data_IF_107208189970
#
_entry.id   IF_107208189970
#
_cell.length_a   1.000
_cell.length_b   1.000
_cell.length_c   1.000
_cell.angle_alpha   90.00
_cell.angle_beta   90.00
_cell.angle_gamma   90.00
#
_symmetry.space_group_name_H-M   'P 1'
#
loop_
_entity.id
_entity.type
_entity.pdbx_description
1 polymer ?
#
# COMPACT_ATOMS: atom_id res chain seq x y z
N UNK A 1 0.07 -11.24 23.86
CA UNK A 1 -0.53 -10.96 22.52
C UNK A 1 0.76 -12.25 21.78
N UNK A 2 0.87 -13.17 21.47
CA UNK A 2 1.64 -13.91 20.28
C UNK A 2 1.44 -13.33 19.19
N UNK A 3 2.67 -13.08 18.88
CA UNK A 3 3.07 -12.56 17.33
C UNK A 3 2.44 -13.75 16.51
N UNK A 4 1.68 -13.90 15.65
CA UNK A 4 1.47 -15.05 14.44
C UNK A 4 2.29 -14.56 14.05
N UNK A 5 3.34 -15.86 13.62
CA UNK A 5 4.75 -16.22 13.04
C UNK A 5 4.45 -16.91 12.49
N UNK A 6 5.09 -17.24 10.99
CA UNK A 6 5.28 -17.28 9.91
C UNK A 6 5.34 -18.44 9.27
N UNK A 7 4.74 -19.43 8.36
CA UNK A 7 4.66 -20.29 8.32
C UNK A 7 5.12 -20.51 6.85
N UNK A 8 6.00 -21.36 6.28
CA UNK A 8 6.55 -21.67 5.23
C UNK A 8 5.74 -22.29 4.48
N UNK A 9 5.04 -21.99 3.12
CA UNK A 9 3.76 -22.94 2.73
C UNK A 9 3.70 -22.41 0.97
N UNK A 10 3.54 -23.28 0.12
CA UNK A 10 3.40 -22.68 -1.11
C UNK A 10 2.83 -21.95 -1.61
N UNK A 11 1.46 -21.78 -0.94
CA UNK A 11 0.23 -20.82 -1.04
C UNK A 11 0.15 -20.44 0.68
N UNK A 12 0.26 -19.02 1.43
CA UNK A 12 -0.34 -18.66 2.25
C UNK A 12 -1.40 -17.77 2.46
N UNK A 13 -2.41 -17.99 2.92
CA UNK A 13 -4.20 -17.43 3.50
C UNK A 13 -4.03 -16.95 4.41
N UNK A 14 -3.59 -16.06 4.89
CA UNK A 14 -3.98 -15.86 6.44
C UNK A 14 -4.80 -14.83 6.64
N UNK A 15 -5.81 -15.07 7.82
CA UNK A 15 -6.89 -14.03 8.36
C UNK A 15 -6.91 -13.79 9.76
N UNK A 16 -6.72 -12.94 10.37
CA UNK A 16 -6.13 -13.04 11.41
C UNK A 16 -7.24 -11.57 11.57
N UNK A 17 -7.38 -11.44 13.46
CA UNK A 17 -8.28 -10.47 14.10
C UNK A 17 -7.44 -10.73 15.59
N UNK A 18 -6.79 -9.27 15.96
CA UNK A 18 -6.06 -9.06 16.47
C UNK A 18 -5.49 -7.83 17.02
N UNK A 19 -5.46 -7.21 18.02
CA UNK A 19 -5.50 -5.75 18.55
C UNK A 19 -3.89 -5.38 17.90
N UNK A 20 -3.14 -5.63 17.83
CA UNK A 20 -1.60 -5.74 17.10
C UNK A 20 -1.49 -6.81 16.07
N UNK A 21 -0.89 -6.79 15.27
CA UNK A 21 -0.31 -7.79 13.87
C UNK A 21 0.91 -7.19 13.63
N UNK A 22 1.92 -8.42 13.97
CA UNK A 22 3.09 -8.17 13.33
C UNK A 22 3.43 -9.21 12.10
N UNK A 23 3.45 -9.03 10.89
CA UNK A 23 3.39 -10.02 10.06
C UNK A 23 5.12 -10.24 8.90
N UNK A 24 5.80 -11.05 8.56
CA UNK A 24 7.01 -11.51 7.77
C UNK A 24 6.75 -12.33 7.01
N UNK A 25 6.18 -12.30 5.70
CA UNK A 25 5.93 -13.78 5.23
C UNK A 25 6.61 -13.84 3.82
N UNK A 26 7.42 -15.39 3.75
CA UNK A 26 7.92 -15.31 2.34
C UNK A 26 7.63 -16.60 1.80
N UNK A 27 6.77 -16.51 0.47
CA UNK A 27 5.79 -17.83 0.32
C UNK A 27 5.65 -17.46 -1.24
N UNK A 28 5.87 -18.23 -1.84
CA UNK A 28 5.23 -18.10 -3.41
C UNK A 28 3.83 -17.14 -3.78
N UNK A 29 2.90 -17.89 -3.36
CA UNK A 29 1.75 -16.82 -3.14
C UNK A 29 1.34 -16.36 -1.78
N UNK A 30 1.22 -15.34 -1.48
CA UNK A 30 0.57 -14.88 -0.07
C UNK A 30 -0.91 -13.80 -0.77
N UNK A 31 -1.88 -14.45 0.16
CA UNK A 31 -3.23 -13.93 0.44
C UNK A 31 -3.64 -13.06 2.08
N UNK A 32 -3.49 -12.10 1.86
CA UNK A 32 -3.41 -11.81 4.10
C UNK A 32 -4.81 -11.17 3.47
N UNK A 33 -5.61 -11.25 4.75
CA UNK A 33 -6.26 -9.96 4.89
C UNK A 33 -6.67 -9.96 6.87
N UNK A 34 -6.60 -8.66 7.17
CA UNK A 34 -6.18 -8.64 8.95
C UNK A 34 -6.57 -7.45 8.86
N UNK A 35 -7.34 -7.53 10.02
CA UNK A 35 -8.44 -6.70 10.79
C UNK A 35 -8.05 -6.43 12.29
N UNK A 36 -6.87 -5.23 12.05
CA UNK A 36 -6.45 -4.69 13.17
C UNK A 36 -6.05 -3.61 13.69
N UNK A 37 -6.48 -2.56 15.03
CA UNK A 37 -5.82 -1.71 14.93
C UNK A 37 -4.37 -1.35 14.51
N UNK A 38 -4.05 -2.36 15.41
CA UNK A 38 -2.26 -1.83 14.85
C UNK A 38 -1.45 -2.87 13.72
N UNK A 39 -1.15 -2.51 12.51
CA UNK A 39 -0.21 -3.58 11.64
C UNK A 39 0.85 -2.85 10.99
N UNK A 40 1.92 -4.19 10.98
CA UNK A 40 3.29 -4.20 10.19
C UNK A 40 3.50 -5.41 9.72
N UNK A 41 3.06 -5.22 8.55
CA UNK A 41 3.46 -6.59 7.09
C UNK A 41 4.58 -6.23 6.46
N UNK A 42 5.74 -7.12 6.48
CA UNK A 42 6.81 -7.17 5.60
C UNK A 42 6.32 -8.46 4.92
N UNK A 43 5.93 -8.58 3.55
CA UNK A 43 6.22 -9.79 2.37
C UNK A 43 7.13 -10.15 1.64
N UNK A 44 7.81 -10.70 0.79
CA UNK A 44 8.60 -11.49 -0.12
C UNK A 44 7.59 -12.55 -0.95
N UNK A 45 7.13 -12.21 -2.03
CA UNK A 45 6.59 -13.58 -2.61
C UNK A 45 6.58 -12.85 -3.86
N UNK A 46 6.53 -13.95 -4.65
CA UNK A 46 5.95 -13.61 -6.22
C UNK A 46 4.65 -13.21 -6.58
N UNK A 47 3.84 -13.43 -5.76
CA UNK A 47 2.30 -13.03 -5.90
C UNK A 47 2.05 -12.30 -5.03
N UNK A 48 1.19 -11.37 -4.51
CA UNK A 48 0.68 -10.81 -3.11
C UNK A 48 -0.64 -10.12 -2.91
N UNK A 49 -1.11 -10.82 -2.43
CA UNK A 49 -2.58 -9.99 -2.18
C UNK A 49 -3.13 -9.72 -0.91
N UNK A 50 -2.85 -8.20 -0.26
CA UNK A 50 -3.37 -7.87 1.14
C UNK A 50 -4.14 -7.17 1.21
N UNK A 51 -5.28 -7.58 1.79
CA UNK A 51 -6.34 -6.28 2.64
C UNK A 51 -6.02 -5.95 4.31
N UNK A 52 -6.32 -5.19 3.97
CA UNK A 52 -6.29 -4.28 5.70
C UNK A 52 -7.34 -3.47 6.56
N UNK A 53 -8.26 -4.01 7.36
CA UNK A 53 -8.92 -2.74 7.22
C UNK A 53 -9.07 -2.26 9.01
N UNK A 54 -8.73 -1.49 9.18
CA UNK A 54 -8.58 -1.28 10.69
C UNK A 54 -10.35 -0.48 11.41
N UNK A 55 -11.06 -0.82 12.52
CA UNK A 55 -11.82 -0.77 12.78
C UNK A 55 -12.38 0.59 13.77
N UNK A 56 -10.96 1.08 14.72
CA UNK A 56 -10.98 1.74 16.01
C UNK A 56 -9.95 3.18 15.82
N UNK A 57 -11.14 4.31 16.30
CA UNK A 57 -10.69 5.95 16.04
C UNK A 57 -9.05 6.06 16.63
N UNK A 58 -7.62 5.18 16.30
CA UNK A 58 -6.82 5.27 15.55
C UNK A 58 -5.67 3.98 15.63
N UNK A 59 -4.99 3.73 14.61
CA UNK A 59 -3.54 2.85 14.37
C UNK A 59 -3.13 2.86 13.65
N UNK A 60 -2.13 3.45 12.96
CA UNK A 60 -1.19 3.61 11.80
C UNK A 60 -1.06 1.67 11.11
N UNK A 61 -1.18 1.78 9.85
CA UNK A 61 -0.81 0.65 8.81
C UNK A 61 0.35 0.82 8.19
N UNK A 62 1.56 0.15 8.40
CA UNK A 62 2.62 -0.01 7.89
C UNK A 62 2.79 -1.10 6.98
N UNK A 63 3.10 -0.74 5.47
CA UNK A 63 3.06 -2.09 4.89
C UNK A 63 4.53 -2.23 3.97
N UNK A 64 5.26 -3.03 4.48
CA UNK A 64 6.25 -2.97 2.85
C UNK A 64 6.66 -4.27 2.65
N UNK A 65 6.43 -4.37 1.37
CA UNK A 65 6.29 -5.41 0.07
C UNK A 65 7.45 -5.43 -1.01
N UNK A 66 8.20 -6.51 -1.09
CA UNK A 66 9.36 -6.77 -2.38
C UNK A 66 8.47 -8.25 -3.39
N UNK A 67 7.90 -7.33 -4.60
CA UNK A 67 7.07 -8.95 -5.01
C UNK A 67 7.16 -8.62 -6.87
N UNK A 68 7.28 -9.58 -7.42
CA UNK A 68 6.76 -9.38 -8.96
C UNK A 68 5.84 -8.55 -9.33
N UNK A 69 4.20 -9.08 -8.56
CA UNK A 69 2.93 -8.30 -8.80
C UNK A 69 2.08 -8.27 -7.54
N UNK A 70 1.78 -7.05 -6.97
CA UNK A 70 1.18 -6.84 -5.61
C UNK A 70 0.19 -5.61 -5.63
N UNK A 71 -0.89 -6.72 -5.37
CA UNK A 71 -2.06 -5.85 -5.65
C UNK A 71 -2.85 -5.74 -3.84
N UNK A 72 -2.61 -4.64 -3.03
CA UNK A 72 -2.92 -4.19 -2.07
C UNK A 72 -4.63 -3.09 -2.15
N UNK A 73 -4.66 -3.51 -0.69
CA UNK A 73 -6.06 -2.87 -0.49
C UNK A 73 -6.48 -2.59 0.45
N UNK A 74 -6.52 -1.29 1.29
CA UNK A 74 -6.09 -0.58 2.67
C UNK A 74 -7.59 0.12 3.43
N UNK A 75 -8.20 0.29 4.39
CA UNK A 75 -8.94 1.22 4.68
C UNK A 75 -8.49 1.77 6.42
N UNK A 76 -7.94 2.33 6.93
CA UNK A 76 -7.52 2.96 7.89
C UNK A 76 -7.26 4.30 8.37
N UNK A 77 -7.57 4.84 9.21
CA UNK A 77 -6.82 6.42 9.60
C UNK A 77 -5.72 6.77 8.95
N UNK A 78 -4.58 5.68 9.21
CA UNK A 78 -3.52 6.35 8.79
C UNK A 78 -2.48 5.00 7.94
N UNK A 79 -2.09 5.73 6.82
CA UNK A 79 -1.17 4.73 6.40
C UNK A 79 0.10 5.13 5.62
N UNK A 80 1.14 4.40 5.59
CA UNK A 80 2.46 4.13 5.20
C UNK A 80 2.94 3.11 4.23
N UNK A 81 2.82 2.55 3.01
CA UNK A 81 2.93 1.72 2.49
C UNK A 81 4.46 2.24 1.56
N UNK A 82 4.98 1.25 1.58
CA UNK A 82 6.09 1.27 0.65
C UNK A 82 6.34 -0.47 -0.43
N UNK A 83 6.71 -0.07 -1.71
CA UNK A 83 6.38 -1.07 -2.17
C UNK A 83 7.37 -1.26 -3.62
N UNK A 84 8.25 -2.40 -3.63
CA UNK A 84 9.21 -2.17 -5.10
C UNK A 84 8.54 -3.58 -5.43
N UNK A 85 7.89 -3.46 -6.80
CA UNK A 85 7.34 -4.06 -7.65
C UNK A 85 7.13 -3.94 -9.15
N UNK A 86 7.53 -5.15 -10.58
CA UNK A 86 7.40 -4.90 -11.66
C UNK A 86 5.91 -4.18 -11.69
N UNK A 87 4.95 -4.89 -11.58
CA UNK A 87 3.95 -4.20 -11.40
C UNK A 87 2.98 -3.90 -10.11
N UNK A 88 2.48 -2.77 -9.92
CA UNK A 88 1.69 -2.76 -8.52
C UNK A 88 0.35 -1.70 -8.55
N UNK A 89 -0.69 -2.42 -7.54
CA UNK A 89 -2.12 -2.05 -8.16
C UNK A 89 -2.02 -1.76 -6.54
N UNK A 90 -2.33 -0.52 -6.06
CA UNK A 90 -3.28 0.00 -4.85
C UNK A 90 -4.17 0.97 -4.75
N UNK A 91 -4.90 0.36 -3.59
CA UNK A 91 -6.05 0.93 -3.41
C UNK A 91 -6.40 1.58 -1.83
N UNK A 92 -6.18 3.00 -1.47
CA UNK A 92 -6.39 2.89 -0.07
C UNK A 92 -7.19 3.97 -0.02
N UNK A 93 -8.11 4.06 1.10
CA UNK A 93 -9.00 5.02 1.82
C UNK A 93 -8.53 5.48 3.24
N UNK A 94 -7.94 6.52 3.41
CA UNK A 94 -7.50 7.05 4.63
C UNK A 94 -7.69 8.75 5.40
N UNK A 95 -7.25 9.29 6.30
CA UNK A 95 -7.28 10.62 6.22
C UNK A 95 -5.97 11.43 6.12
N UNK A 96 -5.25 10.18 6.69
CA UNK A 96 -3.91 10.40 5.77
C UNK A 96 -3.22 9.50 4.95
N UNK A 97 -2.43 9.37 4.31
CA UNK A 97 -1.91 8.52 3.32
C UNK A 97 -0.47 9.15 2.74
N UNK A 98 0.84 8.10 3.03
CA UNK A 98 2.30 7.88 2.78
C UNK A 98 2.62 6.85 2.20
N UNK A 99 2.26 7.06 0.45
CA UNK A 99 3.21 6.02 -0.38
C UNK A 99 4.36 6.44 -1.18
N UNK A 100 5.24 5.06 -1.00
CA UNK A 100 6.21 5.37 -1.58
C UNK A 100 6.25 3.73 -2.46
N UNK A 101 6.64 4.14 -3.84
CA UNK A 101 6.66 3.16 -4.47
C UNK A 101 7.90 2.98 -6.29
N UNK A 102 8.51 2.30 -6.21
CA UNK A 102 9.50 1.90 -6.92
C UNK A 102 9.18 0.49 -8.06
N UNK A 103 8.61 0.77 -9.09
CA UNK A 103 7.75 -0.16 -9.86
C UNK A 103 7.94 0.60 -11.93
N UNK A 104 8.06 -0.51 -12.75
CA UNK A 104 7.72 -0.13 -13.87
C UNK A 104 6.54 0.57 -14.10
N UNK A 105 5.88 -0.55 -13.87
CA UNK A 105 3.96 -0.15 -14.24
C UNK A 105 3.32 0.34 -12.93
N UNK A 106 2.81 1.23 -12.12
CA UNK A 106 2.06 1.43 -10.98
C UNK A 106 0.77 2.06 -11.17
N UNK A 107 -0.43 1.51 -10.41
CA UNK A 107 -1.94 2.05 -11.08
C UNK A 107 -2.25 2.27 -9.10
N UNK A 108 -2.37 3.42 -8.88
CA UNK A 108 -2.91 3.97 -7.60
C UNK A 108 -4.21 4.70 -7.51
N UNK A 109 -4.88 4.33 -6.70
CA UNK A 109 -6.22 4.99 -6.49
C UNK A 109 -6.19 5.12 -5.02
N UNK A 110 -6.71 6.56 -4.40
CA UNK A 110 -6.59 7.23 -3.35
C UNK A 110 -7.74 8.41 -2.92
N UNK A 111 -8.58 7.91 -2.22
CA UNK A 111 -9.13 8.90 -1.37
C UNK A 111 -9.43 9.38 0.40
N UNK A 112 -8.33 10.18 0.51
CA UNK A 112 -7.93 10.88 1.51
C UNK A 112 -7.47 12.61 1.95
N UNK A 113 -8.40 13.15 2.75
CA UNK A 113 -8.02 14.71 3.17
C UNK A 113 -6.14 15.28 2.74
N UNK A 114 -5.27 13.95 3.35
CA UNK A 114 -3.76 14.37 3.54
C UNK A 114 -3.10 13.40 2.14
N UNK A 115 -2.53 13.40 1.25
CA UNK A 115 -2.31 12.88 0.42
C UNK A 115 -0.53 12.82 0.19
N UNK A 116 0.19 12.52 0.43
CA UNK A 116 2.10 12.53 0.49
C UNK A 116 2.35 10.84 -0.26
N UNK A 117 2.71 11.31 -1.82
CA UNK A 117 2.89 10.28 -2.76
C UNK A 117 4.43 10.43 -3.44
N UNK A 118 5.14 9.27 -3.27
CA UNK A 118 6.52 9.55 -4.41
C UNK A 118 6.23 7.83 -4.98
N UNK A 119 6.74 8.30 -6.32
CA UNK A 119 6.95 7.28 -7.48
C UNK A 119 7.97 7.10 -8.54
N UNK A 120 8.60 6.30 -8.50
CA UNK A 120 9.89 5.76 -9.64
C UNK A 120 9.08 5.09 -10.32
N UNK A 121 8.72 5.47 -11.85
CA UNK A 121 7.82 4.70 -12.76
C UNK A 121 7.90 5.00 -14.42
N UNK A 122 8.41 3.60 -14.84
CA UNK A 122 8.31 4.81 -16.49
C UNK A 122 6.44 5.14 -16.91
N UNK A 123 6.02 4.10 -16.59
CA UNK A 123 4.33 3.88 -16.77
C UNK A 123 3.62 4.45 -15.17
N UNK A 124 2.67 5.38 -15.27
CA UNK A 124 1.83 5.76 -14.04
C UNK A 124 0.22 6.48 -13.92
N UNK A 125 -0.48 5.35 -13.59
CA UNK A 125 -1.87 5.72 -13.48
C UNK A 125 -2.05 6.25 -12.38
N UNK A 126 -2.35 7.56 -11.64
CA UNK A 126 -2.94 7.53 -10.51
C UNK A 126 -4.48 8.37 -10.80
N UNK A 127 -4.90 7.91 -8.82
CA UNK A 127 -6.47 8.67 -9.19
C UNK A 127 -6.50 8.82 -7.87
N UNK A 128 -6.51 10.54 -7.47
CA UNK A 128 -6.57 10.98 -6.20
C UNK A 128 -8.05 12.05 -5.70
N UNK A 129 -8.51 11.18 -4.69
CA UNK A 129 -9.45 12.32 -4.50
C UNK A 129 -9.04 13.60 -2.77
N UNK A 130 -8.28 14.42 -2.68
CA UNK A 130 -7.59 14.45 -1.69
C UNK A 130 -7.55 16.34 -1.92
N UNK A 131 -8.33 17.09 -0.70
CA UNK A 131 -8.09 18.79 -0.99
C UNK A 131 -6.10 18.92 -1.08
N UNK A 132 -5.47 18.21 -0.17
CA UNK A 132 -4.58 18.57 0.16
C UNK A 132 -3.58 16.87 -0.68
N UNK A 133 -2.50 17.46 -1.19
CA UNK A 133 -1.76 16.63 -2.16
C UNK A 133 -0.56 16.54 -2.50
N UNK A 134 0.68 16.11 -1.81
CA UNK A 134 1.94 16.48 -2.29
C UNK A 134 2.35 14.94 -2.91
N UNK A 135 2.08 15.29 -4.00
CA UNK A 135 3.06 14.27 -5.02
C UNK A 135 4.60 14.36 -5.88
N UNK A 136 5.25 13.58 -6.27
CA UNK A 136 6.44 13.33 -6.94
C UNK A 136 6.49 11.96 -7.53
N UNK A 137 6.52 12.23 -8.94
CA UNK A 137 6.88 11.15 -9.80
C UNK A 137 7.63 11.49 -10.71
N UNK A 138 8.70 10.48 -11.16
CA UNK A 138 9.64 9.99 -11.84
C UNK A 138 9.35 9.24 -12.96
N UNK A 139 8.17 9.90 -14.16
CA UNK A 139 7.83 8.87 -15.32
C UNK A 139 8.26 9.28 -16.41
N UNK A 140 8.14 8.63 -17.25
CA UNK A 140 8.31 8.94 -18.58
C UNK A 140 6.68 9.22 -19.36
N UNK A 141 5.88 8.35 -18.67
CA UNK A 141 4.47 8.39 -19.22
C UNK A 141 3.53 8.75 -17.99
N UNK A 142 2.47 9.44 -17.76
CA UNK A 142 1.50 9.45 -16.39
C UNK A 142 -0.04 10.30 -17.20
N UNK A 143 -0.68 9.07 -16.48
CA UNK A 143 -2.06 9.18 -16.63
C UNK A 143 -2.13 9.49 -14.98
N UNK A 144 -3.23 11.14 -14.86
CA UNK A 144 -3.48 11.22 -13.29
C UNK A 144 -4.55 12.25 -13.35
N UNK A 145 -5.32 11.73 -12.66
CA UNK A 145 -6.81 12.53 -12.36
C UNK A 145 -6.43 12.94 -10.76
N UNK A 146 -6.57 14.19 -10.60
CA UNK A 146 -7.18 14.80 -9.46
C UNK A 146 -7.96 16.01 -9.20
N UNK A 147 -8.57 15.83 -8.15
CA UNK A 147 -10.23 16.57 -7.79
C UNK A 147 -9.75 17.58 -7.29
N UNK A 148 -8.80 18.44 -6.93
CA UNK A 148 -8.40 19.45 -6.56
C UNK A 148 -6.97 19.66 -5.53
N UNK A 149 -6.00 20.48 -6.14
CA UNK A 149 -4.41 20.92 -6.11
C UNK A 149 -4.44 21.57 -5.29
N UNK A 150 -3.41 21.49 -4.72
CA UNK A 150 -2.00 22.35 -4.09
C UNK A 150 -1.41 21.49 -4.11
N UNK A 151 -0.05 21.90 -5.17
CA UNK A 151 0.95 21.15 -4.82
C UNK A 151 1.51 19.56 -5.44
N UNK A 152 1.23 19.47 -6.95
CA UNK A 152 2.05 18.44 -7.51
C UNK A 152 3.44 19.22 -8.46
N UNK A 153 4.85 18.49 -7.44
CA UNK A 153 6.01 18.78 -7.79
C UNK A 153 6.28 17.20 -8.76
N UNK A 154 5.69 18.02 -10.42
CA UNK A 154 6.47 16.67 -11.26
C UNK A 154 8.33 17.38 -11.36
N UNK A 155 9.01 16.07 -11.17
CA UNK A 155 10.50 15.72 -12.01
C UNK A 155 10.27 14.73 -13.31
N UNK A 156 10.32 15.41 -14.22
CA UNK A 156 10.53 14.54 -15.46
C UNK A 156 12.09 14.47 -15.39
#
# INVERSE_FOLDING_TARGET
>A
DSPCSFSRCPSLRASSRCPSLRASSRCPSLRASSRCPSLRASSRCPSLRARASCPTSCPSLRASSRCPSLRASSRCPSLRASSRCPSLRASSRCPSLRARASCPSLRASSRCPSLRASSRCPSLRASSRCPSLRASSRCQSRRAASAKIRACVCLI
#
